data_IF_142726864758
#
_entry.id   IF_142726864758
#
_cell.length_a   1.000
_cell.length_b   1.000
_cell.length_c   1.000
_cell.angle_alpha   90.00
_cell.angle_beta   90.00
_cell.angle_gamma   90.00
#
_symmetry.space_group_name_H-M   'P 1'
#
loop_
_entity.id
_entity.type
_entity.pdbx_description
1 polymer ?
#
# COMPACT_ATOMS: atom_id res chain seq x y z
N UNK A 1 -45.27 -18.82 0.35
CA UNK A 1 -44.91 -19.19 1.80
C UNK A 1 -43.44 -19.47 1.61
N UNK A 2 -42.68 -18.54 2.08
CA UNK A 2 -41.52 -18.84 2.60
C UNK A 2 -40.53 -19.25 2.18
N UNK A 3 -39.06 -18.83 1.65
CA UNK A 3 -38.42 -18.14 1.98
C UNK A 3 -37.20 -19.06 2.84
N UNK A 4 -35.91 -18.81 2.19
CA UNK A 4 -34.37 -19.16 2.55
C UNK A 4 -33.43 -19.04 1.46
N UNK A 5 -32.90 -16.92 1.24
CA UNK A 5 -31.88 -16.82 1.73
C UNK A 5 -30.03 -17.21 1.04
N UNK A 6 -29.96 -16.31 0.02
CA UNK A 6 -28.57 -16.36 -0.42
C UNK A 6 -28.20 -15.36 0.23
N UNK A 7 -27.24 -14.54 1.20
CA UNK A 7 -26.63 -13.45 1.31
C UNK A 7 -25.01 -13.29 0.65
N UNK A 8 -25.90 -12.49 -0.28
CA UNK A 8 -24.81 -11.44 -1.02
C UNK A 8 -24.22 -10.24 -0.18
N UNK A 9 -23.00 -10.22 0.54
CA UNK A 9 -22.98 -8.66 0.93
C UNK A 9 -22.01 -7.72 0.19
N UNK A 10 -22.89 -7.00 -0.43
CA UNK A 10 -22.28 -5.79 -1.01
C UNK A 10 -21.95 -4.26 -0.33
N UNK A 11 -20.77 -4.11 -0.38
CA UNK A 11 -20.24 -3.28 0.46
C UNK A 11 -20.95 -1.61 0.55
N UNK A 12 -20.78 -0.94 1.51
CA UNK A 12 -21.50 0.24 1.90
C UNK A 12 -20.68 1.20 0.88
N UNK A 13 -21.83 1.28 -0.05
CA UNK A 13 -21.46 2.74 -1.06
C UNK A 13 -21.89 4.01 -0.04
N UNK A 14 -21.24 5.24 0.44
CA UNK A 14 -21.58 6.68 1.07
C UNK A 14 -22.60 7.07 0.18
N UNK A 15 -23.68 7.48 0.84
CA UNK A 15 -24.77 8.08 0.22
C UNK A 15 -24.74 9.61 0.98
N UNK A 16 -25.00 10.33 0.13
CA UNK A 16 -24.90 11.90 0.68
C UNK A 16 -26.46 12.61 -0.04
N UNK A 17 -26.88 12.56 1.46
CA UNK A 17 -28.17 13.05 1.36
C UNK A 17 -28.22 14.65 0.96
N UNK A 18 -28.73 15.40 0.46
CA UNK A 18 -28.86 16.62 0.33
C UNK A 18 -30.21 17.01 0.85
N UNK A 19 -30.27 17.27 2.13
CA UNK A 19 -31.55 18.36 1.99
C UNK A 19 -31.85 19.86 2.32
N UNK A 20 -32.91 20.21 0.72
CA UNK A 20 -32.86 21.95 0.98
C UNK A 20 -33.82 22.54 1.76
N UNK A 21 -33.41 23.14 2.68
CA UNK A 21 -34.39 23.83 3.28
C UNK A 21 -33.95 25.33 3.08
N UNK A 22 -35.37 26.65 2.86
CA UNK A 22 -35.44 27.66 3.00
C UNK A 22 -34.71 28.01 1.72
N UNK A 23 -35.39 28.53 0.29
CA UNK A 23 -35.42 29.57 -0.54
C UNK A 23 -36.68 29.84 -0.16
N UNK A 24 -36.71 31.16 -0.03
CA UNK A 24 -37.73 31.71 -0.11
C UNK A 24 -38.11 32.33 -1.55
N UNK A 25 -39.33 31.87 -2.14
CA UNK A 25 -39.53 32.32 -3.60
C UNK A 25 -38.76 32.39 -4.68
N UNK A 26 -39.05 30.87 -5.22
CA UNK A 26 -38.33 30.81 -6.55
C UNK A 26 -39.89 29.53 -7.04
N UNK A 27 -40.68 30.62 -7.63
CA UNK A 27 -41.97 29.91 -8.39
C UNK A 27 -41.22 29.19 -9.20
N UNK A 28 -40.93 28.19 -8.83
CA UNK A 28 -40.85 26.80 -9.64
C UNK A 28 -41.69 26.30 -10.82
N UNK A 29 -41.84 27.10 -12.01
CA UNK A 29 -42.17 26.53 -13.37
C UNK A 29 -41.87 25.47 -14.25
N UNK A 30 -42.66 24.27 -13.62
CA UNK A 30 -42.22 22.99 -14.36
C UNK A 30 -43.46 22.88 -15.63
N UNK A 31 -42.84 22.54 -16.22
CA UNK A 31 -43.68 22.35 -17.59
C UNK A 31 -44.39 20.46 -17.83
N UNK A 32 -45.56 20.53 -17.37
CA UNK A 32 -45.79 19.08 -17.30
C UNK A 32 -47.02 19.17 -18.40
N UNK A 33 -46.36 18.56 -20.10
CA UNK A 33 -46.80 18.18 -21.12
C UNK A 33 -46.88 20.07 -22.12
N UNK A 34 -47.93 20.38 -22.60
CA UNK A 34 -47.85 22.25 -23.05
C UNK A 34 -48.22 22.89 -22.27
N UNK A 35 -48.70 22.46 -20.75
CA UNK A 35 -49.05 23.50 -19.90
C UNK A 35 -48.61 24.02 -18.43
N UNK A 36 -48.17 24.83 -17.80
CA UNK A 36 -47.53 25.32 -16.70
C UNK A 36 -48.69 25.19 -15.84
N UNK A 37 -48.37 24.34 -14.76
CA UNK A 37 -48.91 24.25 -13.68
C UNK A 37 -47.90 25.16 -12.21
N UNK A 38 -48.90 25.80 -11.37
CA UNK A 38 -47.89 26.32 -10.22
C UNK A 38 -48.01 25.45 -9.20
N UNK A 39 -47.25 25.46 -8.14
CA UNK A 39 -47.68 24.46 -6.52
C UNK A 39 -46.61 25.08 -5.90
N UNK A 40 -47.76 25.36 -4.92
CA UNK A 40 -47.52 26.21 -3.41
C UNK A 40 -47.46 25.32 -2.39
N UNK A 41 -45.58 25.68 -1.73
CA UNK A 41 -45.99 24.14 -0.72
C UNK A 41 -46.82 24.52 0.40
N UNK A 42 -47.17 23.39 1.37
CA UNK A 42 -47.98 23.22 2.64
C UNK A 42 -47.91 21.95 2.71
N UNK A 43 -47.73 21.69 4.09
CA UNK A 43 -47.74 20.42 4.92
C UNK A 43 -47.92 19.10 4.42
N UNK A 44 -47.60 18.18 4.25
CA UNK A 44 -47.72 16.87 4.61
C UNK A 44 -48.89 15.85 3.94
N UNK A 45 -48.16 15.18 2.98
CA UNK A 45 -48.83 13.98 3.10
C UNK A 45 -47.91 12.55 2.52
N UNK A 46 -47.99 11.38 2.78
CA UNK A 46 -47.05 10.27 3.02
C UNK A 46 -47.10 9.01 2.11
N UNK A 47 -47.01 9.54 0.95
CA UNK A 47 -48.51 8.78 -0.63
C UNK A 47 -47.36 8.61 -1.74
N UNK A 48 -46.48 9.64 -1.80
CA UNK A 48 -45.13 9.45 -3.29
C UNK A 48 -44.15 9.00 -2.23
N UNK A 49 -43.40 7.50 -3.36
CA UNK A 49 -42.09 7.75 -2.89
C UNK A 49 -41.47 8.74 -3.19
N UNK A 50 -40.45 9.13 -2.69
CA UNK A 50 -39.23 9.61 -3.42
C UNK A 50 -39.11 9.62 -4.83
N UNK A 51 -38.94 10.32 -5.95
CA UNK A 51 -38.11 10.64 -6.86
C UNK A 51 -36.88 10.09 -7.03
N UNK A 52 -36.12 9.21 -7.06
CA UNK A 52 -34.92 8.95 -7.07
C UNK A 52 -34.22 10.11 -8.19
N UNK A 53 -33.05 10.57 -8.10
CA UNK A 53 -32.88 11.19 -9.09
C UNK A 53 -31.14 10.60 -8.68
N UNK A 54 -30.81 10.14 -9.70
CA UNK A 54 -29.26 9.55 -9.47
C UNK A 54 -28.32 10.24 -10.49
N UNK A 55 -27.51 11.26 -10.08
CA UNK A 55 -26.93 11.77 -10.76
C UNK A 55 -25.81 11.06 -11.73
N UNK A 56 -25.92 10.24 -12.89
CA UNK A 56 -25.21 9.87 -13.52
C UNK A 56 -24.62 11.02 -14.68
N UNK A 57 -23.07 11.33 -13.89
CA UNK A 57 -22.25 12.10 -14.72
C UNK A 57 -21.81 11.55 -15.93
N UNK A 58 -22.06 11.37 -17.25
CA UNK A 58 -21.85 10.69 -18.74
C UNK A 58 -21.31 11.95 -18.99
N UNK A 59 -20.09 12.21 -19.06
CA UNK A 59 -18.76 12.61 -20.14
C UNK A 59 -19.09 14.08 -20.01
N UNK A 60 -17.64 15.26 -19.20
CA UNK A 60 -17.32 16.01 -19.96
C UNK A 60 -16.90 16.19 -21.28
N UNK A 61 -18.34 17.33 -22.08
CA UNK A 61 -17.61 17.40 -23.63
C UNK A 61 -16.83 18.65 -23.26
N UNK A 62 -15.36 18.99 -22.71
CA UNK A 62 -14.30 20.03 -22.28
C UNK A 62 -14.98 21.14 -22.95
N UNK A 63 -15.15 21.18 -25.03
CA UNK A 63 -15.37 22.17 -25.67
C UNK A 63 -16.68 22.93 -25.32
N UNK A 64 -17.72 22.54 -24.54
CA UNK A 64 -18.90 23.62 -24.35
C UNK A 64 -19.17 23.60 -23.10
N UNK A 65 -19.01 23.61 -22.24
CA UNK A 65 -19.05 23.63 -20.68
C UNK A 65 -20.33 23.46 -20.09
N UNK A 66 -21.25 22.49 -20.91
CA UNK A 66 -22.48 21.88 -20.12
C UNK A 66 -22.44 20.66 -18.86
N UNK A 67 -23.18 20.61 -18.41
CA UNK A 67 -23.55 19.39 -17.31
C UNK A 67 -25.09 18.93 -18.33
N UNK A 68 -24.88 17.33 -18.60
CA UNK A 68 -26.13 16.70 -19.06
C UNK A 68 -26.43 16.06 -18.06
N UNK A 69 -27.92 16.24 -17.52
CA UNK A 69 -28.54 15.29 -16.54
C UNK A 69 -29.79 14.66 -17.12
N UNK A 70 -29.43 13.48 -16.91
CA UNK A 70 -30.81 12.43 -17.12
C UNK A 70 -31.38 12.30 -16.10
N UNK A 71 -32.87 11.85 -16.15
CA UNK A 71 -33.69 11.49 -15.23
C UNK A 71 -34.69 10.82 -15.46
N UNK A 72 -34.32 8.98 -14.97
CA UNK A 72 -34.69 8.12 -15.01
C UNK A 72 -35.98 8.10 -14.45
N UNK A 73 -37.92 8.08 -14.79
CA UNK A 73 -38.82 8.05 -14.23
C UNK A 73 -38.75 6.23 -14.11
N UNK A 74 -39.25 4.97 -12.89
CA UNK A 74 -38.81 4.28 -13.44
C UNK A 74 -40.56 3.22 -14.01
N UNK A 75 -41.00 4.00 -14.85
CA UNK A 75 -42.51 3.36 -15.36
C UNK A 75 -42.56 4.21 -16.95
N UNK A 76 -41.98 3.12 -17.65
CA UNK A 76 -41.93 3.44 -19.55
C UNK A 76 -42.70 4.36 -19.81
N UNK A 77 -42.27 5.93 -19.71
CA UNK A 77 -41.92 7.00 -20.19
C UNK A 77 -40.75 7.11 -21.28
N UNK A 78 -41.01 8.20 -21.80
CA UNK A 78 -39.82 9.27 -22.81
C UNK A 78 -39.38 10.01 -21.97
N UNK A 79 -37.69 9.26 -21.73
CA UNK A 79 -36.53 9.91 -21.38
C UNK A 79 -36.51 11.65 -21.77
N UNK A 80 -36.80 12.10 -20.38
CA UNK A 80 -36.40 13.24 -20.37
C UNK A 80 -35.05 13.91 -20.18
N UNK A 81 -34.17 14.87 -20.58
CA UNK A 81 -32.48 15.60 -20.47
C UNK A 81 -32.72 16.87 -20.10
N UNK A 82 -32.34 17.34 -19.26
CA UNK A 82 -32.10 18.59 -19.15
C UNK A 82 -30.83 19.21 -19.20
N UNK A 83 -30.41 20.44 -19.95
CA UNK A 83 -29.14 20.80 -19.83
C UNK A 83 -28.94 21.75 -19.08
N UNK A 84 -27.82 22.13 -18.50
CA UNK A 84 -27.42 22.85 -17.64
C UNK A 84 -25.83 23.74 -18.22
N UNK A 85 -26.15 25.06 -18.68
CA UNK A 85 -25.21 25.79 -18.84
C UNK A 85 -24.34 26.43 -17.79
N UNK A 86 -23.32 25.81 -17.33
CA UNK A 86 -22.34 26.39 -16.05
C UNK A 86 -21.47 27.73 -15.84
N UNK A 87 -21.67 28.15 -17.28
CA UNK A 87 -20.95 29.77 -17.38
C UNK A 87 -21.64 30.55 -17.25
N UNK A 88 -22.59 30.66 -16.84
CA UNK A 88 -23.45 31.95 -16.56
C UNK A 88 -24.23 32.29 -14.83
N UNK A 89 -23.99 31.43 -13.66
CA UNK A 89 -24.62 31.56 -12.77
C UNK A 89 -23.67 31.25 -11.60
N UNK A 90 -23.22 32.13 -10.59
CA UNK A 90 -22.59 32.11 -9.54
C UNK A 90 -23.30 31.56 -8.23
N UNK A 91 -23.33 30.09 -7.31
CA UNK A 91 -24.44 29.57 -6.44
C UNK A 91 -23.71 29.56 -5.35
N UNK A 92 -24.37 30.93 -4.68
CA UNK A 92 -23.42 30.52 -2.90
C UNK A 92 -23.95 29.66 -2.01
N UNK A 93 -22.90 28.90 -1.94
CA UNK A 93 -23.37 27.68 -1.22
C UNK A 93 -22.76 27.99 -0.01
N UNK A 94 -24.00 27.93 0.61
CA UNK A 94 -23.91 28.24 2.14
C UNK A 94 -23.51 26.73 3.10
N UNK A 95 -23.15 26.19 3.36
CA UNK A 95 -22.96 25.13 4.39
C UNK A 95 -23.27 25.34 5.93
N UNK A 96 -24.59 24.72 6.33
CA UNK A 96 -25.12 24.99 7.39
C UNK A 96 -24.38 24.07 8.48
N UNK A 97 -23.61 24.07 9.46
CA UNK A 97 -22.74 23.05 10.58
C UNK A 97 -23.68 23.09 11.36
N UNK A 98 -24.00 21.58 11.93
CA UNK A 98 -24.86 21.76 13.32
C UNK A 98 -24.38 22.37 13.99
N UNK A 99 -25.48 22.91 15.04
CA UNK A 99 -24.67 23.74 16.70
C UNK A 99 -23.61 23.13 17.50
N UNK A 100 -23.63 22.12 17.34
CA UNK A 100 -22.22 21.48 18.76
C UNK A 100 -20.85 21.78 17.83
N UNK A 101 -20.91 22.19 16.40
CA UNK A 101 -19.50 22.72 16.41
C UNK A 101 -19.09 24.18 16.35
N UNK A 102 -20.65 25.04 17.20
CA UNK A 102 -19.76 26.13 17.26
C UNK A 102 -19.58 26.34 18.70
N UNK A 103 -19.90 25.62 19.51
CA UNK A 103 -19.14 25.66 20.66
C UNK A 103 -17.63 24.71 20.66
N UNK A 104 -16.89 24.34 19.57
CA UNK A 104 -15.86 23.79 19.56
C UNK A 104 -14.80 24.77 18.36
N UNK A 105 -15.38 25.67 18.18
CA UNK A 105 -14.92 26.73 17.32
C UNK A 105 -14.50 27.81 17.99
N UNK A 106 -15.15 28.21 19.27
CA UNK A 106 -14.63 28.92 20.25
C UNK A 106 -13.45 28.97 20.66
N UNK A 107 -12.97 27.34 20.90
CA UNK A 107 -11.58 26.68 21.41
C UNK A 107 -10.83 27.24 20.46
N UNK A 108 -10.36 27.55 19.52
CA UNK A 108 -9.96 27.39 18.51
C UNK A 108 -8.61 28.92 18.10
N UNK A 109 -9.16 30.06 18.58
CA UNK A 109 -8.75 31.86 18.95
C UNK A 109 -7.38 31.42 19.98
N UNK A 110 -7.22 30.54 20.45
CA UNK A 110 -5.90 30.14 21.11
C UNK A 110 -5.11 29.33 20.31
N UNK A 111 -3.35 29.37 20.41
CA UNK A 111 -2.43 29.22 19.59
C UNK A 111 -2.25 27.55 19.18
N UNK A 112 -2.70 27.00 17.84
CA UNK A 112 -2.14 25.96 17.11
C UNK A 112 -2.08 24.73 18.25
N UNK A 113 -3.21 23.94 19.09
CA UNK A 113 -2.66 22.87 19.34
C UNK A 113 -3.19 21.99 17.98
N UNK A 114 -2.15 20.68 18.17
CA UNK A 114 -2.42 19.72 16.89
C UNK A 114 -3.57 19.39 17.11
N UNK A 115 -4.50 19.38 15.74
CA UNK A 115 -6.02 18.34 16.13
C UNK A 115 -5.15 17.04 16.11
N UNK A 116 -5.99 16.50 16.81
CA UNK A 116 -5.94 14.51 17.08
C UNK A 116 -7.01 14.63 16.30
N UNK A 117 -7.23 13.69 14.93
CA UNK A 117 -7.93 13.46 14.63
C UNK A 117 -8.15 11.96 14.70
N UNK A 118 -8.84 11.28 15.36
CA UNK A 118 -9.16 10.15 15.25
C UNK A 118 -9.86 9.23 14.50
N UNK A 119 -9.04 7.96 14.04
CA UNK A 119 -9.55 7.25 12.69
C UNK A 119 -10.85 6.57 13.17
N UNK A 120 -11.63 5.72 11.91
CA UNK A 120 -13.24 5.34 12.44
C UNK A 120 -12.95 3.70 13.78
N UNK A 121 -11.78 3.76 14.19
CA UNK A 121 -11.59 3.14 14.98
C UNK A 121 -11.04 3.50 16.78
N UNK A 122 -10.91 5.15 16.72
CA UNK A 122 -10.59 5.61 17.84
C UNK A 122 -9.22 6.08 17.92
N UNK A 123 -8.19 5.89 16.77
CA UNK A 123 -6.35 5.91 17.11
C UNK A 123 -6.03 7.08 16.51
N UNK A 124 -5.51 7.93 17.34
CA UNK A 124 -4.71 8.95 16.61
C UNK A 124 -4.28 9.03 15.67
N UNK A 125 -4.64 9.37 14.43
CA UNK A 125 -4.12 10.02 13.08
C UNK A 125 -2.91 10.86 13.29
N UNK A 126 -1.56 10.52 13.44
CA UNK A 126 -0.75 11.06 12.88
C UNK A 126 -0.55 12.03 11.37
N UNK A 127 -0.59 12.98 11.37
CA UNK A 127 -0.58 13.46 10.07
C UNK A 127 0.80 14.45 9.77
N UNK A 128 1.58 14.10 8.60
CA UNK A 128 2.97 14.59 8.48
C UNK A 128 2.46 16.14 8.04
N UNK A 129 3.45 17.08 8.62
CA UNK A 129 2.88 18.59 8.49
C UNK A 129 2.62 18.79 7.18
N UNK A 130 2.99 18.62 6.04
CA UNK A 130 2.92 18.99 4.46
C UNK A 130 1.24 18.03 3.98
N UNK A 131 0.35 16.87 5.00
CA UNK A 131 -0.75 16.69 4.65
C UNK A 131 -1.44 17.53 5.81
N UNK A 132 -1.18 18.39 6.77
CA UNK A 132 -2.22 19.53 7.20
C UNK A 132 -2.01 20.62 6.55
N UNK A 133 -0.87 21.02 5.97
CA UNK A 133 -0.71 21.74 4.97
C UNK A 133 0.11 22.38 3.68
N UNK A 134 -0.76 21.94 2.63
CA UNK A 134 0.38 21.74 1.63
C UNK A 134 0.91 23.13 1.13
N UNK A 135 0.86 23.84 1.66
CA UNK A 135 1.80 25.21 1.63
C UNK A 135 2.87 25.30 2.89
N UNK A 136 3.20 24.37 3.32
CA UNK A 136 4.38 23.94 4.73
C UNK A 136 5.50 24.25 4.11
N UNK A 137 6.07 24.12 2.99
CA UNK A 137 7.81 23.86 2.80
C UNK A 137 7.35 25.18 1.87
N UNK A 138 8.45 26.30 1.71
CA UNK A 138 8.96 27.15 1.04
C UNK A 138 9.70 27.05 0.59
N UNK A 139 10.26 28.09 -0.18
CA UNK A 139 11.56 27.95 -1.54
C UNK A 139 12.61 27.81 -0.54
N UNK A 140 13.58 27.00 -0.71
CA UNK A 140 15.24 27.12 -0.44
C UNK A 140 15.28 26.55 1.13
N UNK A 141 13.88 26.05 1.45
CA UNK A 141 13.81 24.94 3.00
C UNK A 141 14.89 23.90 2.75
N UNK A 142 15.15 23.52 3.60
CA UNK A 142 16.27 22.18 3.71
C UNK A 142 15.43 21.34 4.35
N UNK A 143 15.08 20.19 3.98
CA UNK A 143 13.88 19.37 3.83
C UNK A 143 14.67 17.76 4.25
N UNK A 144 14.11 16.95 5.27
CA UNK A 144 14.83 15.35 4.76
C UNK A 144 13.55 14.63 4.20
N UNK A 145 13.73 13.78 3.24
CA UNK A 145 13.24 12.55 2.55
C UNK A 145 12.83 11.77 3.46
N UNK A 146 11.71 10.77 3.80
CA UNK A 146 11.50 10.37 4.86
C UNK A 146 11.81 10.48 6.54
N UNK A 147 11.49 9.67 7.19
CA UNK A 147 10.94 10.09 8.97
C UNK A 147 12.59 10.11 9.46
N UNK A 148 13.10 9.02 8.93
CA UNK A 148 14.46 8.39 9.75
C UNK A 148 15.66 8.92 9.76
N UNK A 149 16.24 8.67 10.66
CA UNK A 149 17.64 9.38 11.43
C UNK A 149 18.55 9.41 10.09
N UNK A 150 18.51 8.50 9.15
CA UNK A 150 19.83 8.63 7.62
C UNK A 150 18.83 8.75 6.66
N UNK A 151 18.02 8.99 6.50
CA UNK A 151 17.12 10.06 5.94
C UNK A 151 18.04 11.16 4.52
N UNK A 152 17.86 10.96 3.45
CA UNK A 152 18.13 12.12 2.25
C UNK A 152 17.86 12.99 2.78
N UNK A 153 18.67 14.30 2.53
CA UNK A 153 18.66 16.10 2.94
C UNK A 153 18.06 16.07 1.21
N UNK A 154 17.65 17.24 1.30
CA UNK A 154 17.39 18.04 -0.15
C UNK A 154 16.58 20.03 0.36
N UNK A 155 17.13 20.71 -0.37
CA UNK A 155 16.33 21.78 -0.53
C UNK A 155 15.07 21.82 -1.76
N UNK A 156 14.27 22.49 -1.06
CA UNK A 156 13.46 22.99 -2.05
C UNK A 156 13.06 24.03 -2.76
N UNK A 157 12.79 23.67 -4.32
CA UNK A 157 13.20 24.21 -5.24
C UNK A 157 11.88 25.40 -5.60
N UNK A 158 10.59 24.19 -5.99
CA UNK A 158 9.23 24.92 -6.14
C UNK A 158 8.58 24.71 -4.79
N UNK A 159 8.12 25.45 -4.05
CA UNK A 159 6.97 25.70 -2.89
C UNK A 159 5.31 25.07 -3.11
N UNK A 160 5.31 24.96 -4.45
CA UNK A 160 3.69 24.88 -5.22
C UNK A 160 3.89 23.49 -5.19
N UNK A 161 2.65 23.01 -4.45
CA UNK A 161 2.89 21.25 -4.82
C UNK A 161 1.89 21.20 -6.16
N UNK A 162 2.08 20.06 -7.05
CA UNK A 162 1.71 20.11 -8.59
C UNK A 162 0.80 19.32 -7.92
N UNK A 163 -0.16 19.08 -9.09
CA UNK A 163 -1.35 18.04 -9.13
C UNK A 163 -1.95 16.80 -8.39
N UNK A 164 -0.20 16.34 -8.14
CA UNK A 164 -0.49 14.96 -7.43
C UNK A 164 0.13 15.21 -5.76
N UNK A 165 0.63 16.31 -5.65
CA UNK A 165 0.76 16.97 -4.37
C UNK A 165 2.27 16.70 -3.82
N UNK A 166 2.96 17.10 -5.10
CA UNK A 166 4.76 16.85 -4.89
C UNK A 166 5.46 17.76 -5.26
N UNK A 167 6.25 17.98 -4.66
CA UNK A 167 7.24 19.07 -4.39
C UNK A 167 8.73 18.61 -5.15
N UNK A 168 8.89 19.65 -5.96
CA UNK A 168 10.57 19.82 -6.71
C UNK A 168 11.61 20.07 -5.91
N UNK A 169 12.49 19.15 -5.33
CA UNK A 169 13.75 19.29 -4.78
C UNK A 169 15.18 19.18 -5.43
N UNK A 170 15.81 19.83 -4.45
CA UNK A 170 17.68 19.36 -5.31
C UNK A 170 18.14 18.93 -3.92
N UNK A 171 18.75 17.23 -4.70
CA UNK A 171 19.60 16.79 -3.69
C UNK A 171 20.57 17.39 -2.75
N UNK A 172 20.82 17.70 -1.81
CA UNK A 172 21.97 18.27 -1.34
C UNK A 172 22.99 17.09 -0.83
N UNK A 173 22.22 15.83 -0.03
CA UNK A 173 23.22 14.54 0.18
C UNK A 173 23.64 14.08 -0.43
N UNK A 174 23.71 14.14 -1.74
CA UNK A 174 24.07 13.42 -3.11
C UNK A 174 23.41 12.23 -3.28
N UNK A 175 22.58 11.37 -2.38
CA UNK A 175 22.28 10.54 -2.10
C UNK A 175 21.31 9.82 -3.67
N UNK A 176 20.93 11.03 -4.24
CA UNK A 176 20.35 10.39 -5.52
C UNK A 176 21.36 11.32 -6.42
N UNK A 177 22.47 10.69 -6.67
CA UNK A 177 23.29 11.54 -7.70
C UNK A 177 23.44 13.29 -7.82
N UNK A 178 22.98 13.82 -6.88
CA UNK A 178 22.82 15.15 -6.42
C UNK A 178 22.02 16.27 -7.69
N UNK A 179 20.93 15.28 -8.09
CA UNK A 179 20.12 15.35 -8.90
C UNK A 179 19.01 16.09 -8.81
N UNK A 180 18.08 17.12 -9.32
CA UNK A 180 16.43 16.95 -9.00
C UNK A 180 15.56 16.01 -9.08
N UNK A 181 15.00 15.89 -7.73
CA UNK A 181 14.09 14.87 -7.81
C UNK A 181 12.46 15.54 -7.62
N UNK A 182 11.65 14.45 -7.13
CA UNK A 182 10.24 15.16 -7.22
C UNK A 182 9.38 14.10 -6.29
N UNK A 183 9.12 14.88 -5.09
CA UNK A 183 8.23 13.66 -3.82
C UNK A 183 7.22 14.43 -3.48
N UNK A 184 6.36 13.71 -2.60
CA UNK A 184 5.15 14.01 -1.86
C UNK A 184 5.59 14.54 -0.80
N UNK A 185 4.56 15.51 -0.47
CA UNK A 185 5.09 16.47 0.92
C UNK A 185 4.41 15.84 1.60
N UNK A 186 3.92 14.71 2.04
CA UNK A 186 3.92 13.82 3.07
C UNK A 186 4.86 13.37 3.68
N UNK A 187 5.99 13.11 2.66
CA UNK A 187 7.02 12.02 2.81
C UNK A 187 8.07 13.64 3.26
N UNK A 188 8.20 14.65 3.67
CA UNK A 188 9.12 15.52 3.97
C UNK A 188 9.17 16.06 5.51
N UNK A 189 9.94 16.86 5.90
CA UNK A 189 10.15 17.32 7.81
C UNK A 189 11.00 18.16 7.18
N UNK A 190 11.30 19.84 7.75
CA UNK A 190 12.67 20.35 7.96
C UNK A 190 13.32 19.85 8.54
N UNK A 191 14.83 19.85 8.05
CA UNK A 191 15.72 19.44 8.66
C UNK A 191 15.32 20.12 10.27
N UNK A 192 15.44 21.52 10.40
CA UNK A 192 15.44 21.90 11.34
C UNK A 192 13.98 23.26 11.74
N UNK A 193 13.87 23.79 12.80
CA UNK A 193 13.62 25.39 12.69
C UNK A 193 11.92 25.09 12.70
N UNK A 194 11.00 24.43 12.78
CA UNK A 194 10.11 24.10 12.54
C UNK A 194 9.75 23.16 13.93
N UNK A 195 8.74 23.61 14.47
CA UNK A 195 8.41 22.97 15.86
C UNK A 195 6.99 21.85 15.47
N UNK A 196 6.16 21.98 14.34
CA UNK A 196 5.29 20.98 13.86
C UNK A 196 5.82 19.54 13.14
N UNK A 197 7.26 19.90 12.49
CA UNK A 197 8.26 18.88 12.25
C UNK A 197 8.82 18.27 13.26
N UNK A 198 9.33 18.94 14.21
CA UNK A 198 10.06 18.24 15.35
C UNK A 198 8.66 17.63 16.10
N UNK A 199 7.86 18.18 16.46
CA UNK A 199 6.72 17.22 17.26
C UNK A 199 6.36 15.88 16.59
N UNK A 200 6.02 16.18 15.01
CA UNK A 200 5.50 15.25 14.44
C UNK A 200 6.62 13.76 14.78
N UNK A 201 7.69 14.64 14.11
CA UNK A 201 9.21 13.24 14.28
C UNK A 201 8.85 12.69 14.98
N UNK A 202 9.41 13.31 16.72
CA UNK A 202 9.53 12.82 17.45
C UNK A 202 7.99 11.78 18.19
N UNK A 203 6.98 11.58 17.52
CA UNK A 203 5.53 11.31 17.63
C UNK A 203 5.91 9.92 16.99
N UNK A 204 6.14 10.06 15.87
CA UNK A 204 6.35 9.31 14.69
C UNK A 204 7.67 8.40 15.36
N UNK A 205 9.02 8.68 15.59
CA UNK A 205 10.02 7.91 16.55
C UNK A 205 9.14 7.29 17.45
N UNK A 206 8.56 7.71 18.25
CA UNK A 206 8.12 7.48 19.66
C UNK A 206 7.24 5.99 18.95
N UNK A 207 6.21 6.00 18.19
CA UNK A 207 5.30 5.09 17.39
C UNK A 207 6.09 3.98 17.07
N UNK A 208 7.12 4.07 16.43
CA UNK A 208 8.28 3.03 15.55
C UNK A 208 9.13 2.41 16.50
N UNK A 209 9.23 3.30 17.64
CA UNK A 209 9.94 2.56 18.75
C UNK A 209 9.20 1.74 19.59
N UNK A 210 7.87 2.21 19.79
CA UNK A 210 7.06 0.89 20.14
C UNK A 210 6.39 -0.09 19.74
N UNK A 211 6.36 0.26 18.44
CA UNK A 211 5.74 -0.92 17.46
C UNK A 211 7.46 -2.40 17.35
N UNK A 212 8.63 -1.62 17.33
CA UNK A 212 9.88 -2.40 17.72
C UNK A 212 10.18 -2.63 18.69
N UNK A 213 9.99 -2.39 19.77
CA UNK A 213 10.08 -3.31 21.34
C UNK A 213 8.59 -3.86 21.05
N UNK A 214 7.28 -3.95 20.66
CA UNK A 214 6.73 -4.80 21.13
C UNK A 214 6.44 -6.46 20.10
N UNK A 215 6.98 -5.83 18.96
CA UNK A 215 7.70 -6.97 18.11
C UNK A 215 8.78 -7.38 18.38
N UNK A 216 9.96 -7.31 19.39
CA UNK A 216 11.11 -7.94 19.58
C UNK A 216 10.55 -8.77 20.80
N UNK A 217 9.58 -8.25 21.30
CA UNK A 217 8.96 -9.18 23.20
C UNK A 217 7.98 -10.00 22.04
N UNK A 218 7.87 -10.39 21.26
CA UNK A 218 7.00 -11.38 20.93
C UNK A 218 8.38 -12.61 20.94
N UNK A 219 9.72 -12.38 20.44
CA UNK A 219 10.66 -13.79 20.62
C UNK A 219 10.97 -14.09 21.79
N UNK A 220 11.24 -15.12 21.76
CA UNK A 220 11.99 -15.72 23.16
C UNK A 220 13.31 -15.31 22.97
N UNK A 221 14.02 -14.94 24.29
CA UNK A 221 15.33 -14.40 24.69
C UNK A 221 16.57 -15.18 23.56
N UNK A 222 16.35 -16.46 23.15
CA UNK A 222 17.08 -17.35 22.83
C UNK A 222 16.86 -17.00 21.17
N UNK A 223 15.99 -16.66 20.72
CA UNK A 223 15.62 -16.63 19.11
C UNK A 223 15.82 -15.11 18.88
N UNK A 224 15.66 -14.07 19.91
CA UNK A 224 15.94 -12.89 19.84
C UNK A 224 17.24 -12.77 19.54
N UNK A 225 18.02 -13.39 20.52
CA UNK A 225 19.68 -12.95 20.10
C UNK A 225 19.90 -13.43 18.76
N UNK A 226 19.64 -15.04 18.74
CA UNK A 226 19.44 -15.65 17.26
C UNK A 226 19.63 -14.61 16.08
N UNK A 227 18.45 -13.79 16.17
CA UNK A 227 17.68 -12.81 14.84
C UNK A 227 18.83 -11.78 15.05
N UNK A 228 19.06 -11.40 16.20
CA UNK A 228 20.40 -9.67 16.41
C UNK A 228 21.36 -10.27 15.59
N UNK A 229 21.74 -11.01 15.96
CA UNK A 229 23.43 -11.53 15.72
C UNK A 229 23.35 -11.92 13.86
N UNK A 230 22.15 -12.43 13.57
CA UNK A 230 22.40 -13.04 12.22
C UNK A 230 22.20 -11.67 11.39
N UNK A 231 21.34 -10.99 11.98
CA UNK A 231 21.31 -9.55 10.84
C UNK A 231 22.02 -8.84 11.28
N UNK A 232 23.23 -8.49 12.57
CA UNK A 232 24.07 -7.45 12.55
C UNK A 232 25.24 -7.80 12.08
N UNK A 233 25.78 -9.68 12.39
CA UNK A 233 26.98 -10.43 11.68
C UNK A 233 26.93 -11.68 11.31
N UNK A 234 25.67 -12.28 10.94
CA UNK A 234 25.20 -13.51 10.14
C UNK A 234 26.11 -13.36 9.03
N UNK A 235 26.09 -12.66 8.03
CA UNK A 235 26.43 -12.25 6.76
C UNK A 235 28.05 -11.39 6.71
N UNK A 236 28.88 -11.98 5.70
CA UNK A 236 30.64 -10.94 5.57
C UNK A 236 30.03 -10.80 4.19
N UNK A 237 29.91 -9.12 3.82
CA UNK A 237 30.48 -8.20 2.36
C UNK A 237 31.68 -9.11 1.68
N UNK A 238 31.19 -9.37 0.89
CA UNK A 238 32.80 -9.59 -0.34
C UNK A 238 32.53 -8.79 -1.63
N UNK A 239 31.62 -8.01 -1.53
CA UNK A 239 31.80 -7.38 -3.01
C UNK A 239 30.56 -5.92 -2.72
N UNK A 240 31.15 -4.58 -2.82
CA UNK A 240 30.42 -3.74 -2.70
C UNK A 240 29.36 -2.80 -4.28
N UNK A 241 28.96 -2.87 -4.31
CA UNK A 241 28.17 -1.80 -5.59
C UNK A 241 28.66 -0.19 -5.53
N UNK A 242 28.68 -0.15 -3.98
CA UNK A 242 29.28 1.41 -3.55
C UNK A 242 27.92 2.65 -3.50
N UNK A 243 26.60 1.87 -3.78
CA UNK A 243 25.23 2.25 -3.31
C UNK A 243 24.88 2.73 -2.01
N UNK A 244 24.65 3.39 -1.21
CA UNK A 244 24.22 3.35 -0.17
C UNK A 244 23.00 2.73 0.10
N UNK A 245 22.00 2.28 -0.58
CA UNK A 245 21.48 1.37 0.17
C UNK A 245 21.78 -0.08 0.05
N UNK A 246 23.41 -0.34 -0.38
CA UNK A 246 23.33 -1.74 -0.12
C UNK A 246 22.89 -2.57 -1.30
N UNK A 247 22.01 -2.13 -2.21
CA UNK A 247 21.39 -3.11 -3.61
C UNK A 247 22.90 -3.16 -4.12
N UNK A 248 23.07 -4.82 -4.77
CA UNK A 248 24.28 -5.07 -5.25
C UNK A 248 25.43 -5.74 -4.44
N UNK A 249 25.43 -5.35 -3.10
CA UNK A 249 26.38 -5.83 -2.34
C UNK A 249 26.00 -7.57 -2.43
N UNK A 250 27.15 -8.16 -2.09
CA UNK A 250 26.96 -9.55 -2.55
C UNK A 250 28.11 -10.04 -1.09
N UNK A 251 27.71 -11.24 0.14
CA UNK A 251 28.00 -11.62 1.07
C UNK A 251 28.04 -12.86 0.89
N UNK A 252 28.94 -13.41 1.95
CA UNK A 252 28.69 -15.15 2.39
C UNK A 252 28.41 -15.04 3.85
N UNK A 253 27.72 -16.22 4.48
CA UNK A 253 27.92 -16.88 5.38
C UNK A 253 29.37 -16.57 6.12
N UNK A 254 29.19 -15.63 7.54
CA UNK A 254 29.99 -15.36 8.78
C UNK A 254 30.79 -16.81 9.08
N UNK A 255 31.48 -17.30 9.42
CA UNK A 255 32.47 -18.19 9.63
C UNK A 255 31.84 -18.74 11.30
N UNK A 256 31.28 -17.34 11.94
CA UNK A 256 30.71 -17.39 13.26
C UNK A 256 29.51 -17.08 13.39
N UNK A 257 28.50 -17.15 12.66
CA UNK A 257 27.21 -16.89 12.18
C UNK A 257 26.91 -18.07 12.90
N UNK A 258 25.68 -17.96 14.06
CA UNK A 258 25.38 -18.64 14.73
C UNK A 258 23.79 -20.07 14.37
N UNK A 259 24.55 -20.21 12.94
CA UNK A 259 23.28 -21.60 12.59
C UNK A 259 23.60 -22.64 12.53
N UNK A 260 22.52 -24.10 12.44
CA UNK A 260 22.85 -25.12 12.84
C UNK A 260 24.31 -25.62 11.47
N UNK A 261 25.09 -26.70 12.02
CA UNK A 261 26.41 -27.23 10.98
C UNK A 261 25.39 -27.38 9.62
N UNK A 262 24.05 -28.23 10.19
CA UNK A 262 23.13 -28.78 8.24
C UNK A 262 23.20 -27.95 7.60
N UNK A 263 22.97 -26.80 8.23
CA UNK A 263 22.12 -25.69 7.42
C UNK A 263 23.16 -24.91 6.95
N UNK A 264 24.61 -24.57 7.57
CA UNK A 264 25.75 -24.44 7.00
C UNK A 264 26.65 -25.05 5.85
N UNK A 265 26.22 -26.19 6.24
CA UNK A 265 26.87 -27.45 5.15
C UNK A 265 25.45 -27.24 3.67
N UNK A 266 24.40 -26.93 4.28
CA UNK A 266 23.23 -26.65 2.30
C UNK A 266 23.77 -25.02 1.92
N UNK A 267 24.62 -25.01 2.57
CA UNK A 267 24.48 -23.13 2.23
C UNK A 267 26.33 -22.80 2.17
N UNK A 268 26.83 -24.05 1.67
CA UNK A 268 28.10 -24.52 1.16
C UNK A 268 28.61 -23.82 0.02
N UNK A 269 28.95 -22.37 -0.05
CA UNK A 269 28.86 -21.46 -1.38
C UNK A 269 28.12 -21.06 -1.91
N UNK A 270 27.05 -20.47 -0.67
CA UNK A 270 26.19 -19.81 -0.92
C UNK A 270 26.28 -18.48 -1.18
N UNK A 271 25.75 -17.38 -2.41
CA UNK A 271 26.51 -15.85 -2.29
C UNK A 271 24.97 -15.48 -1.66
N UNK A 272 24.58 -14.78 -1.00
CA UNK A 272 23.73 -13.96 -0.45
C UNK A 272 23.74 -12.22 -1.04
N UNK A 273 22.85 -11.97 -0.88
CA UNK A 273 22.68 -10.46 -1.45
C UNK A 273 22.17 -9.86 0.40
N UNK A 274 22.20 -8.17 0.48
CA UNK A 274 21.39 -7.97 1.53
C UNK A 274 20.49 -8.61 2.22
N UNK A 275 19.50 -8.51 2.78
CA UNK A 275 18.57 -8.60 3.45
C UNK A 275 17.25 -7.89 2.72
N UNK A 276 16.54 -8.79 2.18
CA UNK A 276 15.34 -7.87 1.16
C UNK A 276 14.28 -6.83 2.35
N UNK A 277 14.12 -7.56 3.34
CA UNK A 277 12.85 -7.37 4.52
C UNK A 277 13.72 -6.75 5.39
N UNK A 278 12.69 -5.96 6.76
CA UNK A 278 13.45 -5.35 8.02
C UNK A 278 13.53 -6.61 8.69
N UNK A 279 14.31 -6.57 9.68
CA UNK A 279 14.95 -7.04 10.80
C UNK A 279 13.36 -8.25 11.23
N UNK A 280 13.19 -9.30 11.41
CA UNK A 280 14.18 -10.20 11.26
C UNK A 280 14.90 -10.97 10.23
N UNK A 281 14.71 -10.53 8.87
CA UNK A 281 15.19 -10.71 7.85
C UNK A 281 17.03 -10.80 7.82
N UNK A 282 17.36 -11.95 7.17
CA UNK A 282 19.07 -11.84 7.66
C UNK A 282 20.25 -11.64 6.37
N UNK A 283 19.29 -12.58 5.34
CA UNK A 283 19.75 -12.73 4.36
C UNK A 283 18.95 -13.47 2.90
N UNK A 284 19.43 -13.08 1.71
CA UNK A 284 18.68 -13.53 0.61
C UNK A 284 19.61 -14.16 -0.27
N UNK A 285 19.04 -15.37 -0.70
CA UNK A 285 19.97 -15.62 -1.45
C UNK A 285 19.13 -17.07 -2.70
N UNK A 286 19.93 -17.26 -4.01
CA UNK A 286 19.31 -17.79 -5.06
C UNK A 286 20.17 -19.34 -4.89
N UNK A 287 21.21 -19.71 -4.36
CA UNK A 287 21.75 -20.91 -3.90
C UNK A 287 20.93 -22.16 -4.14
N UNK A 288 21.37 -23.51 -5.24
CA UNK A 288 20.71 -24.46 -5.77
C UNK A 288 20.50 -25.29 -4.08
N UNK A 289 19.76 -24.44 -2.97
CA UNK A 289 19.43 -25.75 -1.92
C UNK A 289 18.25 -26.18 -2.29
N UNK A 290 18.08 -27.95 -1.57
CA UNK A 290 16.91 -28.30 -1.87
C UNK A 290 16.03 -27.78 -0.85
N UNK A 291 15.58 -26.99 -0.41
CA UNK A 291 14.59 -26.01 0.30
C UNK A 291 13.55 -27.50 0.67
N UNK A 292 12.29 -27.43 0.13
CA UNK A 292 11.27 -28.61 0.11
C UNK A 292 12.03 -29.64 1.03
N UNK A 293 12.87 -30.75 0.41
CA UNK A 293 13.58 -31.94 1.37
C UNK A 293 14.17 -31.85 2.38
N UNK A 294 15.18 -29.86 2.64
CA UNK A 294 15.60 -29.27 3.61
C UNK A 294 14.31 -29.35 4.77
N UNK A 295 13.47 -28.99 4.45
CA UNK A 295 12.13 -28.34 5.54
C UNK A 295 11.62 -29.93 5.95
N UNK A 296 11.22 -30.43 5.37
CA UNK A 296 11.03 -32.10 5.61
C UNK A 296 11.82 -33.09 6.24
N UNK A 297 13.29 -32.60 6.58
CA UNK A 297 14.05 -33.52 7.29
C UNK A 297 14.41 -32.45 8.69
N UNK A 298 13.87 -31.47 8.81
CA UNK A 298 14.23 -30.49 9.76
C UNK A 298 13.36 -29.02 10.36
N UNK A 299 11.83 -29.72 10.05
CA UNK A 299 10.37 -29.05 10.85
C UNK A 299 10.59 -28.64 11.83
N UNK A 300 11.13 -29.04 13.00
CA UNK A 300 11.41 -28.06 14.18
C UNK A 300 12.43 -27.38 14.12
N UNK A 301 12.80 -26.68 13.06
CA UNK A 301 14.00 -25.57 13.01
C UNK A 301 14.37 -24.92 11.50
N UNK A 302 13.61 -25.75 10.53
CA UNK A 302 13.34 -24.82 9.32
C UNK A 302 12.04 -25.24 8.76
N UNK A 303 11.12 -23.87 8.13
CA UNK A 303 9.58 -23.85 8.17
C UNK A 303 9.58 -23.26 7.19
N UNK A 304 8.82 -23.01 5.76
CA UNK A 304 8.48 -21.93 5.42
C UNK A 304 7.23 -20.63 5.99
N UNK A 305 7.86 -19.34 5.50
CA UNK A 305 7.23 -18.37 5.91
C UNK A 305 5.93 -18.21 5.25
N UNK A 306 5.09 -19.23 5.88
CA UNK A 306 3.34 -18.90 5.93
C UNK A 306 3.01 -17.46 5.53
N UNK A 307 3.43 -16.72 6.58
CA UNK A 307 2.70 -14.83 6.72
C UNK A 307 3.33 -14.37 5.64
N UNK A 308 4.43 -14.26 5.24
CA UNK A 308 5.00 -13.82 4.15
C UNK A 308 4.68 -14.00 2.88
N UNK A 309 4.18 -15.36 2.39
CA UNK A 309 3.60 -16.03 1.30
C UNK A 309 2.59 -15.04 1.41
N UNK A 310 1.31 -15.88 2.82
CA UNK A 310 0.01 -15.26 2.59
C UNK A 310 -0.50 -13.37 2.30
N UNK A 311 0.91 -12.67 3.06
CA UNK A 311 1.05 -11.13 3.13
C UNK A 311 1.34 -10.73 1.57
N UNK A 312 1.63 -11.58 0.79
CA UNK A 312 2.65 -11.19 -1.03
C UNK A 312 1.73 -11.68 -1.59
N UNK A 313 0.80 -12.08 -1.42
CA UNK A 313 -0.66 -12.79 -2.51
C UNK A 313 0.48 -13.88 -3.38
N UNK A 314 1.10 -14.80 -2.21
CA UNK A 314 1.79 -16.22 -2.92
C UNK A 314 1.32 -17.34 -3.01
N UNK A 315 1.33 -18.17 -3.67
CA UNK A 315 1.15 -19.72 -3.67
C UNK A 315 1.37 -20.15 -1.83
N UNK A 316 0.61 -21.38 -1.85
CA UNK A 316 0.85 -22.17 -0.96
C UNK A 316 1.96 -22.93 -0.69
N UNK A 317 2.65 -23.26 0.30
CA UNK A 317 3.83 -23.39 0.56
C UNK A 317 3.76 -25.49 -0.22
N UNK A 318 2.84 -25.87 -0.04
CA UNK A 318 2.64 -27.71 -0.75
C UNK A 318 2.94 -27.45 -2.13
N UNK A 319 1.95 -26.18 -3.21
CA UNK A 319 1.98 -26.20 -4.17
C UNK A 319 3.47 -25.69 -4.43
N UNK A 320 3.85 -24.85 -3.95
CA UNK A 320 5.75 -24.33 -4.01
C UNK A 320 6.32 -25.30 -4.03
N UNK A 321 6.42 -25.94 -3.35
CA UNK A 321 7.14 -27.77 -2.90
C UNK A 321 6.79 -28.61 -3.97
N UNK A 322 5.70 -29.06 -4.05
CA UNK A 322 5.49 -29.86 -5.51
C UNK A 322 6.44 -29.18 -6.83
N UNK A 323 5.91 -28.15 -6.79
CA UNK A 323 6.15 -27.23 -8.45
C UNK A 323 7.77 -27.68 -8.27
N UNK A 324 8.32 -26.82 -7.50
CA UNK A 324 9.87 -27.04 -7.46
C UNK A 324 10.58 -28.46 -7.30
N UNK A 325 9.31 -29.32 -6.77
CA UNK A 325 10.02 -30.72 -6.98
C UNK A 325 10.07 -31.39 -8.58
N UNK A 326 8.67 -30.86 -8.84
CA UNK A 326 8.96 -31.10 -10.11
C UNK A 326 9.32 -31.06 -10.99
N UNK A 327 9.82 -29.47 -11.07
CA UNK A 327 10.85 -28.91 -11.99
C UNK A 327 12.26 -29.55 -11.79
N UNK A 328 12.43 -30.11 -10.58
CA UNK A 328 14.12 -31.10 -10.41
C UNK A 328 13.72 -31.97 -10.81
N UNK A 329 13.04 -32.47 -11.44
CA UNK A 329 13.35 -34.31 -11.84
C UNK A 329 13.90 -33.71 -13.43
N UNK A 330 13.89 -32.63 -14.10
CA UNK A 330 14.34 -32.40 -15.33
C UNK A 330 15.52 -31.71 -15.37
N UNK A 331 15.58 -30.66 -14.12
CA UNK A 331 16.59 -29.65 -13.67
C UNK A 331 17.15 -29.87 -12.49
N UNK A 332 17.98 -30.67 -12.41
CA UNK A 332 18.36 -30.68 -11.04
C UNK A 332 19.21 -29.67 -10.19
N UNK A 333 19.83 -28.61 -10.79
CA UNK A 333 20.41 -27.40 -10.63
C UNK A 333 19.75 -26.50 -10.73
N UNK A 334 17.92 -26.42 -10.65
CA UNK A 334 17.06 -25.43 -10.45
C UNK A 334 17.40 -24.76 -9.12
N UNK A 335 17.17 -23.68 -9.07
CA UNK A 335 17.52 -23.00 -7.69
C UNK A 335 16.22 -22.17 -6.84
N UNK A 336 16.28 -21.64 -5.58
CA UNK A 336 15.18 -20.87 -5.59
C UNK A 336 15.22 -19.89 -5.11
N UNK A 337 14.82 -18.22 -5.30
CA UNK A 337 15.39 -17.42 -4.54
C UNK A 337 14.17 -17.19 -3.29
N UNK A 338 14.69 -16.79 -2.44
CA UNK A 338 14.43 -17.14 -0.67
C UNK A 338 15.27 -16.04 0.09
N UNK A 339 14.34 -15.57 0.63
CA UNK A 339 14.69 -14.94 1.84
C UNK A 339 14.28 -15.43 3.22
N UNK A 340 15.51 -15.32 4.25
CA UNK A 340 15.72 -16.32 4.90
C UNK A 340 15.44 -14.99 6.49
N UNK A 341 14.80 -15.63 7.36
CA UNK A 341 14.19 -14.55 8.27
C UNK A 341 14.35 -15.81 9.95
N UNK A 342 14.23 -14.95 11.01
CA UNK A 342 13.65 -15.90 12.18
C UNK A 342 12.89 -15.74 12.50
N UNK A 343 11.98 -16.70 13.52
CA UNK A 343 10.70 -17.31 13.78
C UNK A 343 10.87 -16.73 15.16
N UNK A 344 9.70 -16.13 16.18
CA UNK A 344 9.48 -15.77 16.97
C UNK A 344 10.37 -16.66 18.41
N UNK A 345 10.11 -18.39 17.80
CA UNK A 345 10.48 -19.38 18.17
C UNK A 345 12.16 -20.03 18.50
N UNK A 346 12.69 -19.53 17.48
CA UNK A 346 13.62 -19.25 17.07
C UNK A 346 14.57 -20.29 15.46
N UNK A 347 13.16 -20.74 15.32
CA UNK A 347 13.19 -21.50 13.70
C UNK A 347 14.05 -20.47 12.31
N UNK A 348 14.49 -20.84 11.98
CA UNK A 348 14.82 -20.01 10.62
C UNK A 348 13.47 -20.33 9.55
N UNK A 349 13.05 -19.03 9.15
CA UNK A 349 11.67 -19.23 8.23
C UNK A 349 12.51 -19.24 6.77
N UNK A 350 11.85 -19.62 5.48
CA UNK A 350 12.25 -19.58 4.05
C UNK A 350 10.96 -18.77 3.71
N UNK A 351 11.09 -17.48 2.61
CA UNK A 351 9.99 -16.81 2.24
C UNK A 351 10.86 -16.67 0.99
N UNK A 352 10.17 -17.81 0.00
CA UNK A 352 10.09 -17.82 -1.46
C UNK A 352 10.04 -16.85 -2.17
N UNK A 353 10.62 -16.32 -2.95
CA UNK A 353 10.36 -15.39 -4.15
C UNK A 353 9.84 -15.43 -5.43
N UNK A 354 10.94 -16.92 -6.12
CA UNK A 354 10.10 -17.39 -6.76
C UNK A 354 11.15 -18.54 -7.21
N UNK A 355 11.44 -19.26 -7.91
CA UNK A 355 12.01 -20.58 -8.45
C UNK A 355 12.58 -20.37 -10.22
N UNK A 356 13.74 -20.90 -10.63
CA UNK A 356 13.94 -20.99 -11.72
C UNK A 356 15.05 -22.10 -12.04
N UNK A 357 15.37 -22.29 -13.86
CA UNK A 357 15.62 -23.64 -13.84
C UNK A 357 16.82 -23.10 -14.86
N UNK A 358 17.88 -23.46 -14.64
CA UNK A 358 19.04 -23.69 -15.59
C UNK A 358 18.81 -23.34 -17.16
N UNK A 359 17.63 -23.78 -17.59
CA UNK A 359 17.29 -24.28 -18.92
C UNK A 359 16.13 -24.07 -19.43
N UNK A 360 16.13 -23.75 -20.17
CA UNK A 360 14.05 -23.57 -20.76
C UNK A 360 13.86 -24.98 -20.87
N UNK A 361 13.06 -24.92 -19.98
CA UNK A 361 11.72 -26.08 -19.69
C UNK A 361 10.69 -26.50 -21.07
N UNK A 362 10.13 -27.65 -21.43
CA UNK A 362 9.53 -28.07 -22.34
C UNK A 362 8.05 -27.42 -21.90
N UNK A 363 7.28 -26.97 -22.79
CA UNK A 363 6.20 -26.26 -22.72
C UNK A 363 5.00 -26.78 -21.75
N UNK A 364 4.64 -28.05 -22.12
CA UNK A 364 3.95 -28.86 -21.21
C UNK A 364 4.19 -28.86 -19.25
N UNK A 365 5.40 -29.30 -19.25
CA UNK A 365 5.73 -29.10 -17.89
C UNK A 365 5.56 -27.67 -17.39
N UNK A 366 5.88 -26.82 -17.82
CA UNK A 366 5.82 -25.41 -17.43
C UNK A 366 4.39 -25.08 -17.21
N UNK A 367 3.16 -25.42 -17.88
CA UNK A 367 1.95 -25.32 -17.89
C UNK A 367 1.51 -25.99 -16.88
N UNK A 368 2.40 -27.09 -16.18
CA UNK A 368 2.30 -28.31 -15.05
C UNK A 368 2.13 -27.65 -13.88
N UNK A 369 3.48 -26.67 -14.28
CA UNK A 369 4.05 -26.04 -12.91
C UNK A 369 3.00 -24.17 -12.50
N UNK A 370 2.80 -24.16 -13.74
CA UNK A 370 1.97 -22.59 -13.07
C UNK A 370 0.42 -23.20 -12.75
N UNK A 371 -0.15 -24.54 -13.17
CA UNK A 371 -1.50 -25.33 -12.94
C UNK A 371 -1.71 -24.83 -10.97
N UNK A 372 -0.30 -25.80 -10.65
CA UNK A 372 0.02 -25.95 -9.55
C UNK A 372 -0.05 -24.70 -8.59
N UNK A 373 0.77 -23.65 -9.19
CA UNK A 373 0.78 -22.58 -8.66
C UNK A 373 -0.38 -21.68 -8.54
N UNK A 374 -1.28 -21.99 -9.48
CA UNK A 374 -2.38 -21.48 -9.75
C UNK A 374 -3.33 -21.85 -8.49
N UNK A 375 -3.72 -23.35 -8.16
CA UNK A 375 -4.13 -24.18 -7.49
C UNK A 375 -3.81 -23.93 -6.12
N UNK A 376 -2.39 -23.63 -5.82
CA UNK A 376 -1.94 -22.84 -4.59
C UNK A 376 -2.33 -21.53 -4.15
N UNK A 377 -3.32 -20.94 -5.69
CA UNK A 377 -3.91 -19.58 -4.72
C UNK A 377 -3.16 -18.30 -5.31
N UNK A 378 -2.00 -18.38 -6.20
CA UNK A 378 -1.29 -17.62 -7.07
C UNK A 378 -2.22 -17.03 -8.31
N UNK A 379 -1.97 -16.03 -8.82
CA UNK A 379 -2.63 -15.47 -9.68
C UNK A 379 -2.18 -15.32 -11.02
N UNK A 380 -2.56 -15.75 -11.68
CA UNK A 380 -2.02 -16.29 -13.48
C UNK A 380 -1.09 -15.02 -14.10
N UNK A 381 -1.55 -14.47 -13.90
CA UNK A 381 -1.33 -13.02 -14.50
C UNK A 381 0.27 -12.73 -13.70
N UNK A 382 0.52 -12.76 -12.48
CA UNK A 382 1.90 -12.32 -11.85
C UNK A 382 3.24 -13.39 -11.87
N UNK A 383 2.28 -14.98 -12.50
CA UNK A 383 3.64 -16.17 -12.46
C UNK A 383 5.15 -15.33 -13.26
N UNK A 384 4.91 -14.90 -14.06
CA UNK A 384 5.58 -14.97 -15.45
C UNK A 384 6.26 -13.12 -15.26
N UNK A 385 6.81 -12.50 -15.69
CA UNK A 385 7.59 -11.53 -16.24
C UNK A 385 8.75 -11.63 -17.19
N UNK A 386 8.60 -11.23 -17.97
CA UNK A 386 9.88 -10.97 -19.36
C UNK A 386 11.39 -11.08 -18.89
N UNK A 387 11.63 -10.12 -17.99
CA UNK A 387 12.66 -9.49 -17.10
C UNK A 387 13.35 -10.65 -16.00
N UNK A 388 12.02 -10.85 -14.86
CA UNK A 388 12.42 -11.48 -14.03
C UNK A 388 11.55 -12.64 -13.67
N UNK A 389 11.06 -13.41 -14.87
CA UNK A 389 10.48 -14.93 -14.29
C UNK A 389 10.08 -15.48 -15.87
N UNK A 390 11.03 -15.87 -16.82
CA UNK A 390 10.63 -16.00 -17.95
C UNK A 390 9.64 -17.20 -18.34
N UNK A 391 8.35 -17.11 -19.17
CA UNK A 391 7.65 -18.08 -19.01
C UNK A 391 7.96 -19.68 -19.32
N UNK A 392 9.21 -20.40 -19.84
CA UNK A 392 9.79 -21.69 -19.51
C UNK A 392 11.07 -21.60 -18.95
N UNK A 393 11.07 -20.81 -17.87
CA UNK A 393 12.35 -20.97 -17.39
C UNK A 393 12.16 -20.37 -15.72
N UNK A 394 11.62 -19.42 -15.57
CA UNK A 394 11.42 -19.09 -13.68
C UNK A 394 9.85 -18.52 -13.77
N UNK A 395 9.62 -19.19 -12.56
CA UNK A 395 8.01 -18.24 -11.82
C UNK A 395 8.37 -17.93 -10.84
N UNK A 396 7.88 -16.84 -10.50
CA UNK A 396 7.51 -15.76 -9.45
C UNK A 396 6.14 -16.78 -8.41
N UNK A 397 6.41 -17.07 -7.22
CA UNK A 397 5.59 -17.61 -6.52
C UNK A 397 5.27 -16.60 -5.40
N UNK A 398 5.03 -15.32 -5.14
CA UNK A 398 5.13 -13.97 -4.29
C UNK A 398 4.83 -13.08 -5.07
N UNK A 399 4.42 -11.49 -4.56
CA UNK A 399 4.37 -10.38 -5.20
C UNK A 399 5.94 -9.45 -5.22
#
# INVERSE_FOLDING_TARGET
MTCQQSEDHELPGRYVEFEFQDLPELERTVLCGDELVSWSGGRHRPECPPAYVEPEIFDEDESTGKLHLRACDQRDGPESSIDLDLRSQVFPLTVRRSADTHQRQQETDKPWAPVQLADEKGDIVMKPPGDVSRYHFLVDDEVQFGYDAASPTAAVLVAQPDSDNCLRLADISGSFGGEEYRTRVSSLLHVSGCAECAAFKADWEAKEQAAWDAERAAFTPEALALADHLVCCGLTLTTSSGLACGHGNTYVLAADAPVALWLREALEGAVFSGPEGPWPNWGRTCHAVDWPGLIEQRPDALVPDHDMLATNFGATWESIAEAFTLLRTVDPDAHMDVSLWVAEDGRITVDPFGFYATREVESELAQRIDALLIAGGRMAENIHDDGYAPGLSGWQVEC
#
